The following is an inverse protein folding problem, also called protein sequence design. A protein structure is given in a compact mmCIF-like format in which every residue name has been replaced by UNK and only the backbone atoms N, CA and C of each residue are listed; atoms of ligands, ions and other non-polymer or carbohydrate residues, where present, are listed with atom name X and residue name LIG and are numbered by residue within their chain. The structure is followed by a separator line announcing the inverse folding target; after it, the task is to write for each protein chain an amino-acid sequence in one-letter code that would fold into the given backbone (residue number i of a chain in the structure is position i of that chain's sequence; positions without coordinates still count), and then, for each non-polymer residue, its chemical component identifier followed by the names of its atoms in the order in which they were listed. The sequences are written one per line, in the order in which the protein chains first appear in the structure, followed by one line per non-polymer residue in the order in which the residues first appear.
data_IF_984691135174
#
_entry.id   IF_984691135174
#
_cell.length_a   1.000
_cell.length_b   1.000
_cell.length_c   1.000
_cell.angle_alpha   90.00
_cell.angle_beta   90.00
_cell.angle_gamma   90.00
#
_symmetry.space_group_name_H-M   'P 1'
#
loop_
_entity.id
_entity.type
_entity.pdbx_description
1 polymer ?
#
# COMPACT_ATOMS: atom_id res chain seq x y z
N UNK A 1 -3.92 -35.88 -18.28
CA UNK A 1 -4.31 -34.89 -18.91
C UNK A 1 -4.71 -33.96 -17.97
N UNK A 2 -3.99 -32.25 -18.43
CA UNK A 2 -3.92 -31.41 -17.53
C UNK A 2 -5.00 -31.01 -16.76
N UNK A 3 -5.74 -30.65 -15.38
CA UNK A 3 -6.46 -29.81 -14.99
C UNK A 3 -6.12 -28.44 -15.19
N UNK A 4 -6.95 -27.41 -15.94
CA UNK A 4 -6.97 -26.29 -16.19
C UNK A 4 -7.18 -25.55 -14.57
N UNK A 5 -6.22 -24.31 -14.91
CA UNK A 5 -6.23 -23.57 -13.62
C UNK A 5 -7.46 -22.82 -13.52
N UNK A 6 -8.09 -22.74 -12.83
CA UNK A 6 -9.68 -21.73 -12.37
C UNK A 6 -9.12 -20.58 -11.72
N UNK A 7 -8.95 -19.98 -12.85
CA UNK A 7 -9.13 -18.20 -12.33
C UNK A 7 -9.98 -17.58 -12.05
N UNK A 8 -11.10 -17.68 -10.70
CA UNK A 8 -11.98 -17.15 -10.37
C UNK A 8 -11.90 -15.86 -9.65
N UNK A 9 -11.57 -14.82 -11.02
CA UNK A 9 -11.53 -13.34 -11.11
C UNK A 9 -12.05 -12.61 -11.93
N UNK A 10 -13.16 -13.09 -12.79
CA UNK A 10 -13.73 -12.58 -13.97
C UNK A 10 -14.89 -12.05 -13.82
N UNK A 11 -14.33 -10.64 -12.77
CA UNK A 11 -15.14 -9.18 -12.05
C UNK A 11 -14.48 -8.20 -12.95
N UNK A 12 -14.76 -7.15 -13.29
CA UNK A 12 -14.11 -6.25 -13.48
C UNK A 12 -13.19 -5.60 -12.35
N UNK A 13 -12.42 -5.55 -11.95
CA UNK A 13 -11.52 -4.90 -11.20
C UNK A 13 -12.16 -3.78 -11.01
N UNK A 14 -12.42 -3.15 -9.75
CA UNK A 14 -12.73 -2.14 -9.67
C UNK A 14 -11.75 -1.11 -9.11
N UNK A 15 -11.10 -0.24 -10.52
CA UNK A 15 -9.73 0.10 -9.99
C UNK A 15 -10.09 1.25 -9.17
N UNK A 16 -11.06 1.73 -9.30
CA UNK A 16 -11.44 3.26 -8.01
C UNK A 16 -11.83 2.64 -7.16
N UNK A 17 -12.16 1.46 -7.09
CA UNK A 17 -12.00 1.09 -5.19
C UNK A 17 -10.77 0.86 -4.63
N UNK A 18 -9.96 0.05 -5.73
CA UNK A 18 -8.34 -0.22 -5.35
C UNK A 18 -7.84 1.44 -5.09
N UNK A 19 -7.86 1.92 -5.52
CA UNK A 19 -7.56 3.42 -5.55
C UNK A 19 -7.91 4.25 -3.84
N UNK A 20 -9.27 4.23 -4.16
CA UNK A 20 -10.05 4.47 -2.57
C UNK A 20 -9.36 3.70 -1.57
N UNK A 21 -9.03 2.36 -1.43
CA UNK A 21 -8.48 1.82 -0.41
C UNK A 21 -7.27 1.77 -0.45
N UNK A 22 -6.16 2.04 -1.53
CA UNK A 22 -5.00 2.89 -0.94
C UNK A 22 -4.95 4.15 -0.26
N UNK A 23 -5.78 4.98 -0.75
CA UNK A 23 -6.06 6.78 -0.06
C UNK A 23 -6.22 6.28 1.56
N UNK A 24 -7.42 5.59 1.60
CA UNK A 24 -7.26 5.10 3.05
C UNK A 24 -6.14 4.83 3.84
N UNK A 25 -5.90 3.42 3.12
CA UNK A 25 -4.25 2.78 3.99
C UNK A 25 -3.62 4.01 3.82
N UNK A 26 -3.40 4.94 3.27
CA UNK A 26 -2.56 6.03 2.85
C UNK A 26 -2.11 7.15 4.00
N UNK A 27 -3.59 7.60 4.45
CA UNK A 27 -4.24 8.16 5.38
C UNK A 27 -4.08 7.45 6.81
N UNK A 28 -4.18 6.19 7.04
CA UNK A 28 -3.95 5.25 8.07
C UNK A 28 -2.72 5.62 8.22
N UNK A 29 -1.86 5.25 7.40
CA UNK A 29 -0.39 5.49 7.50
C UNK A 29 0.38 6.68 8.04
N UNK A 30 -0.27 7.89 7.98
CA UNK A 30 -0.25 9.26 7.99
C UNK A 30 -0.56 9.22 9.36
N UNK A 31 -1.49 9.19 9.68
CA UNK A 31 -1.90 9.11 10.94
C UNK A 31 -1.38 8.71 11.82
N UNK A 32 -0.91 7.12 11.91
CA UNK A 32 0.01 6.66 12.56
C UNK A 32 1.12 7.28 12.62
N UNK A 33 2.16 7.73 11.49
CA UNK A 33 3.25 8.31 11.79
C UNK A 33 2.96 9.66 12.42
N UNK A 34 2.03 10.50 12.15
CA UNK A 34 1.94 11.55 13.04
C UNK A 34 1.28 11.68 14.41
N UNK A 35 0.86 10.34 14.92
CA UNK A 35 0.47 10.17 16.34
C UNK A 35 1.91 9.86 16.71
N UNK A 36 2.82 9.37 16.26
CA UNK A 36 4.32 8.26 17.44
C UNK A 36 4.85 10.10 16.99
N UNK A 37 5.24 10.65 15.91
CA UNK A 37 6.03 11.91 15.79
C UNK A 37 5.86 12.90 16.84
N UNK A 38 4.20 12.89 17.26
CA UNK A 38 4.21 13.71 17.86
C UNK A 38 4.06 13.30 19.42
N UNK A 39 4.36 11.83 19.44
CA UNK A 39 4.64 10.97 20.70
C UNK A 39 6.47 11.53 21.09
N UNK A 40 7.14 11.77 20.40
CA UNK A 40 8.33 11.99 19.78
C UNK A 40 9.35 10.07 20.31
N UNK A 41 8.65 9.45 19.93
CA UNK A 41 8.95 8.04 19.96
C UNK A 41 9.42 7.39 18.57
N UNK A 42 10.69 7.29 18.63
CA UNK A 42 11.22 6.69 17.36
C UNK A 42 10.57 4.94 16.91
N UNK A 43 10.83 5.16 15.63
CA UNK A 43 10.10 3.24 14.85
C UNK A 43 10.66 2.11 15.86
N UNK A 44 12.24 2.30 16.72
CA UNK A 44 12.59 1.40 17.08
C UNK A 44 11.76 0.91 18.76
N UNK A 45 11.37 2.29 18.91
CA UNK A 45 10.19 2.50 20.81
C UNK A 45 8.96 2.40 20.35
N UNK A 46 8.67 2.48 19.42
CA UNK A 46 7.09 1.83 19.22
C UNK A 46 6.76 0.40 19.42
N UNK A 47 5.42 -0.01 20.00
CA UNK A 47 5.32 -0.46 20.84
C UNK A 47 4.83 -1.50 19.64
N UNK A 48 5.25 -2.64 19.64
CA UNK A 48 5.32 -4.07 18.81
C UNK A 48 3.85 -4.19 18.11
N UNK A 49 2.74 -4.10 18.41
CA UNK A 49 1.58 -3.58 17.08
C UNK A 49 1.44 -3.24 16.36
N UNK A 50 2.09 -1.63 16.71
CA UNK A 50 1.73 -0.31 16.00
C UNK A 50 2.78 -0.39 15.00
N UNK A 51 3.92 -1.24 15.40
CA UNK A 51 5.33 -1.72 14.36
C UNK A 51 4.71 -2.54 13.34
N UNK A 52 3.84 -3.34 13.63
CA UNK A 52 3.54 -5.01 13.17
C UNK A 52 2.27 -3.96 11.75
N UNK A 53 1.32 -3.09 12.50
CA UNK A 53 0.41 -2.27 11.84
C UNK A 53 1.10 -1.61 10.94
N UNK A 54 1.96 -0.59 10.73
CA UNK A 54 2.20 0.50 10.29
C UNK A 54 3.26 -0.50 9.21
N UNK A 55 4.03 -1.27 9.41
CA UNK A 55 4.80 -2.52 8.83
C UNK A 55 3.77 -3.38 7.58
N UNK A 56 2.62 -3.62 8.20
CA UNK A 56 1.45 -4.49 7.43
C UNK A 56 0.89 -3.35 6.40
N UNK A 57 0.36 -1.85 7.14
CA UNK A 57 -0.16 -1.16 5.68
C UNK A 57 0.87 -0.56 4.76
N UNK A 58 1.93 -0.45 4.93
CA UNK A 58 2.84 -0.01 4.52
C UNK A 58 3.25 -0.82 2.82
N UNK A 59 3.36 -2.62 3.63
CA UNK A 59 3.41 -3.33 2.88
C UNK A 59 2.27 -3.88 1.63
N UNK A 60 0.79 -3.53 2.31
CA UNK A 60 0.02 -3.32 0.96
C UNK A 60 -0.30 -2.48 0.12
N UNK A 61 -0.52 -1.34 0.56
CA UNK A 61 0.52 0.01 -0.58
C UNK A 61 1.06 -0.44 -1.63
N UNK A 62 2.29 -1.03 -0.80
CA UNK A 62 3.52 -1.54 -1.79
C UNK A 62 2.64 -2.05 -3.27
N UNK A 63 2.01 -3.67 -2.31
CA UNK A 63 1.57 -5.02 -3.37
C UNK A 63 1.15 -4.53 -4.42
N UNK A 64 -0.61 -3.68 -3.59
CA UNK A 64 -1.40 -3.03 -4.12
C UNK A 64 -1.15 -2.17 -5.39
N UNK A 65 -0.21 -1.23 -4.66
CA UNK A 65 0.04 -0.27 -5.91
C UNK A 65 1.15 -0.25 -7.09
N UNK A 66 1.82 -1.25 -6.47
CA UNK A 66 2.77 -1.98 -8.03
C UNK A 66 1.50 -2.71 -8.57
N UNK A 67 0.63 -3.38 -8.13
CA UNK A 67 -0.21 -4.68 -8.61
C UNK A 67 -1.25 -3.19 -9.60
N UNK A 68 -1.33 -2.38 -9.12
CA UNK A 68 -2.41 -1.43 -10.28
C UNK A 68 -1.35 -1.12 -11.08
N UNK A 69 -0.33 -0.10 -10.87
CA UNK A 69 0.66 -0.13 -11.60
C UNK A 69 0.95 -1.11 -13.01
N UNK A 70 1.07 -2.32 -13.02
CA UNK A 70 1.25 -3.18 -13.83
C UNK A 70 0.06 -3.24 -14.98
N UNK A 71 -1.15 -3.11 -14.08
CA UNK A 71 -2.68 -3.56 -14.51
C UNK A 71 -3.21 -2.18 -15.58
N UNK A 72 -2.64 -1.17 -15.04
CA UNK A 72 -3.04 0.15 -15.74
C UNK A 72 -1.77 0.40 -17.01
N UNK A 73 -0.91 0.17 -16.93
CA UNK A 73 0.05 0.51 -17.58
C UNK A 73 0.52 1.84 -17.41
N UNK A 74 2.17 2.40 -17.66
CA UNK A 74 2.65 3.74 -17.81
C UNK A 74 2.29 5.08 -18.49
N UNK A 75 0.89 4.92 -19.15
CA UNK A 75 0.61 5.91 -19.96
C UNK A 75 -1.15 6.36 -19.24
N UNK A 76 -1.20 5.57 -18.03
CA UNK A 76 -2.44 6.36 -17.32
C UNK A 76 -1.94 7.12 -16.18
N UNK A 77 -3.07 7.84 -16.16
CA UNK A 77 -2.94 8.95 -15.02
C UNK A 77 -2.65 9.00 -13.87
N UNK A 78 -3.33 7.60 -13.61
CA UNK A 78 -3.37 7.27 -12.03
C UNK A 78 -1.91 6.64 -11.93
N UNK A 79 -1.42 5.86 -12.43
CA UNK A 79 0.41 5.29 -12.82
C UNK A 79 0.98 6.39 -12.10
N UNK A 80 1.00 7.12 -12.43
CA UNK A 80 1.88 8.45 -11.80
C UNK A 80 1.53 8.40 -10.21
N UNK A 81 0.59 8.97 -9.75
CA UNK A 81 0.14 9.03 -8.52
C UNK A 81 0.10 7.78 -7.56
N UNK A 82 0.03 6.89 -8.31
CA UNK A 82 0.25 5.44 -7.75
C UNK A 82 1.72 4.86 -7.36
N UNK A 83 2.96 5.37 -8.35
CA UNK A 83 4.06 5.44 -8.29
C UNK A 83 4.94 6.47 -7.05
N UNK A 84 4.29 7.57 -6.96
CA UNK A 84 4.91 8.74 -6.61
C UNK A 84 3.90 7.78 -4.79
N UNK A 85 2.83 7.12 -4.57
CA UNK A 85 2.92 6.55 -3.42
C UNK A 85 3.35 5.78 -2.76
N UNK A 86 4.08 5.20 -4.09
CA UNK A 86 4.79 3.65 -3.53
C UNK A 86 6.16 4.09 -3.21
N UNK A 87 6.81 5.35 -3.83
CA UNK A 87 8.08 6.30 -3.20
C UNK A 87 8.13 6.40 -2.24
N UNK A 88 6.88 7.14 -1.91
CA UNK A 88 7.30 7.89 -0.63
C UNK A 88 7.06 7.01 1.01
N UNK A 89 6.45 5.92 0.34
CA UNK A 89 6.59 4.94 1.42
C UNK A 89 7.39 3.62 1.52
N UNK A 90 7.99 3.90 0.22
CA UNK A 90 9.22 2.71 0.23
C UNK A 90 10.23 2.30 1.13
N UNK A 91 11.02 4.40 1.08
CA UNK A 91 11.72 4.23 1.98
C UNK A 91 11.58 4.12 3.52
N UNK A 92 10.15 4.72 3.75
CA UNK A 92 9.47 3.97 5.29
C UNK A 92 9.15 2.55 5.51
N UNK A 93 9.36 1.58 4.58
CA UNK A 93 9.60 0.53 5.00
C UNK A 93 10.48 -0.08 4.48
N UNK A 94 11.63 -0.01 3.83
CA UNK A 94 13.51 -0.24 4.46
C UNK A 94 13.89 0.06 5.78
N UNK A 95 13.36 1.11 6.32
CA UNK A 95 13.66 1.39 7.75
C UNK A 95 12.68 0.74 8.42
N UNK A 96 11.76 -0.31 8.66
CA UNK A 96 10.86 -0.93 9.25
C UNK A 96 11.47 -2.33 9.49
#
# INVERSE_FOLDING_TARGET
MMSSFSSKHDGPIDLQGCVTYLKIQLNRLGALAQYYDVVHLQYDQMPEPARTELGSIARKIMILGQHLVNVLGPDHPLTEELCNMIHMVGPRVMCL
#
